data_IF_935357565913
#
_entry.id   IF_935357565913
#
_cell.length_a   1.000
_cell.length_b   1.000
_cell.length_c   1.000
_cell.angle_alpha   90.00
_cell.angle_beta   90.00
_cell.angle_gamma   90.00
#
_symmetry.space_group_name_H-M   'P 1'
#
loop_
_entity.id
_entity.type
_entity.pdbx_description
1 polymer ?
#
# COMPACT_ATOMS: atom_id res chain seq x y z
N UNK A 1 -3.52 5.63 -1.39
CA UNK A 1 -4.23 6.54 -2.48
C UNK A 1 -5.01 6.22 -3.63
N UNK A 2 -6.18 5.67 -3.54
CA UNK A 2 -6.99 6.09 -5.40
C UNK A 2 -8.21 6.63 -5.38
N UNK A 3 -9.10 7.24 -6.11
CA UNK A 3 -10.08 7.50 -6.33
C UNK A 3 -11.27 5.94 -6.79
N UNK A 4 -12.80 6.26 -6.37
CA UNK A 4 -13.61 5.97 -6.53
C UNK A 4 -13.95 5.28 -7.56
N UNK A 5 -13.64 6.37 -9.18
CA UNK A 5 -14.41 5.80 -10.39
C UNK A 5 -12.76 5.07 -11.25
N UNK A 6 -11.39 4.64 -10.35
CA UNK A 6 -10.78 4.05 -11.20
C UNK A 6 -10.73 2.76 -11.20
N UNK A 7 -10.74 2.03 -12.32
CA UNK A 7 -10.55 1.10 -12.45
C UNK A 7 -9.89 0.16 -11.77
N UNK A 8 -8.55 0.35 -10.89
CA UNK A 8 -8.14 -0.24 -9.82
C UNK A 8 -8.94 -0.30 -8.46
N UNK A 9 -9.79 0.34 -8.08
CA UNK A 9 -10.40 0.59 -7.06
C UNK A 9 -12.00 -0.46 -7.24
N UNK A 10 -12.02 -0.63 -8.49
CA UNK A 10 -13.25 -1.49 -8.98
C UNK A 10 -12.78 -2.89 -9.23
N UNK A 11 -11.65 -2.94 -8.99
CA UNK A 11 -10.53 -4.13 -9.31
C UNK A 11 -10.68 -4.79 -7.61
N UNK A 12 -10.24 -3.98 -6.91
CA UNK A 12 -9.77 -4.47 -5.50
C UNK A 12 -11.20 -4.79 -4.85
N UNK A 13 -12.01 -3.90 -4.70
CA UNK A 13 -13.51 -4.62 -4.61
C UNK A 13 -13.69 -6.13 -4.61
N UNK A 14 -13.75 -6.46 -5.73
CA UNK A 14 -13.71 -7.94 -6.56
C UNK A 14 -12.96 -8.40 -5.91
N UNK A 15 -11.44 -8.09 -5.68
CA UNK A 15 -10.47 -8.90 -5.80
C UNK A 15 -9.41 -8.56 -4.42
N UNK A 16 -9.18 -8.32 -3.38
CA UNK A 16 -8.78 -8.20 -2.35
C UNK A 16 -7.00 -8.44 -2.52
N UNK A 17 -6.92 -9.41 -3.34
CA UNK A 17 -4.98 -9.52 -3.61
C UNK A 17 -4.54 -8.74 -4.42
N UNK A 18 -3.79 -8.28 -4.00
CA UNK A 18 -2.73 -7.11 -4.66
C UNK A 18 -1.27 -7.02 -4.69
N UNK A 19 -0.80 -6.55 -5.72
CA UNK A 19 0.62 -6.93 -5.83
C UNK A 19 1.12 -5.64 -6.44
N UNK A 20 2.50 -4.89 -5.39
CA UNK A 20 3.37 -3.71 -5.74
C UNK A 20 4.15 -3.16 -5.96
N UNK A 21 4.79 -2.99 -7.00
CA UNK A 21 5.99 -2.89 -7.51
C UNK A 21 6.86 -1.73 -7.36
N UNK A 22 7.66 -1.38 -6.22
CA UNK A 22 8.49 -0.01 -6.07
C UNK A 22 10.15 -0.54 -5.98
N UNK A 23 10.41 0.21 -7.48
CA UNK A 23 11.81 -0.16 -7.50
C UNK A 23 12.51 -1.58 -7.65
N UNK A 24 13.15 -2.48 -7.02
CA UNK A 24 13.91 -3.68 -6.90
C UNK A 24 12.70 -4.09 -5.96
N UNK A 25 11.86 -3.51 -4.99
CA UNK A 25 11.02 -4.39 -4.24
C UNK A 25 9.54 -4.80 -4.87
N UNK A 26 9.25 -6.41 -4.55
CA UNK A 26 7.69 -6.11 -4.99
C UNK A 26 7.23 -6.93 -3.41
N UNK A 27 5.80 -6.20 -3.27
CA UNK A 27 4.96 -6.86 -2.37
C UNK A 27 3.59 -7.25 -2.53
N UNK A 28 3.33 -8.24 -2.36
CA UNK A 28 1.87 -8.81 -2.00
C UNK A 28 1.26 -8.94 -0.77
N UNK A 29 0.34 -9.05 -0.85
CA UNK A 29 -0.48 -8.70 -0.09
C UNK A 29 -2.29 -8.53 -0.04
N UNK A 30 -2.58 -8.57 1.10
CA UNK A 30 -4.76 -8.12 0.85
C UNK A 30 -4.91 -6.85 1.08
N UNK A 31 -5.36 -5.86 0.00
CA UNK A 31 -5.95 -4.87 0.67
C UNK A 31 -7.91 -4.49 1.44
N UNK A 32 -7.49 -3.54 2.08
CA UNK A 32 -8.30 -2.74 3.15
C UNK A 32 -8.53 -1.10 2.17
N UNK A 33 -10.26 -1.12 2.00
CA UNK A 33 -10.88 -0.19 1.73
C UNK A 33 -11.00 0.55 3.34
N UNK A 34 -10.04 1.43 3.91
CA UNK A 34 -10.25 2.22 5.03
C UNK A 34 -11.53 3.87 4.70
N UNK A 35 -12.24 3.65 3.74
CA UNK A 35 -12.68 5.17 3.46
C UNK A 35 -12.01 6.43 3.07
N UNK A 36 -12.60 7.69 3.41
CA UNK A 36 -11.99 8.81 2.88
C UNK A 36 -10.75 9.16 4.05
N UNK A 37 -9.72 9.93 3.73
CA UNK A 37 -8.24 10.28 4.40
C UNK A 37 -8.89 10.72 5.75
N UNK A 38 -9.97 12.09 5.56
CA UNK A 38 -10.42 12.93 6.29
C UNK A 38 -11.87 12.41 7.42
N UNK A 39 -11.99 10.89 7.43
CA UNK A 39 -12.72 10.42 8.61
C UNK A 39 -12.39 10.73 9.57
N UNK A 40 -13.24 10.30 10.56
CA UNK A 40 -13.07 10.72 12.01
C UNK A 40 -11.70 9.24 12.10
N UNK A 41 -12.17 7.94 11.87
CA UNK A 41 -11.67 6.49 11.66
C UNK A 41 -9.92 6.74 11.13
N UNK A 42 -9.89 7.91 10.44
CA UNK A 42 -8.77 8.15 9.71
C UNK A 42 -7.63 8.83 10.18
N UNK A 43 -8.16 10.10 11.23
CA UNK A 43 -7.44 10.91 11.87
C UNK A 43 -6.04 10.59 12.12
N UNK A 44 -5.69 9.56 12.70
CA UNK A 44 -4.61 9.19 12.93
C UNK A 44 -3.36 9.11 11.81
N UNK A 45 -3.80 8.73 10.64
CA UNK A 45 -3.73 8.21 9.03
C UNK A 45 -3.09 9.39 8.94
N UNK A 46 -4.06 10.06 8.89
CA UNK A 46 -3.73 11.50 8.26
C UNK A 46 -2.90 12.87 8.88
N UNK A 47 -2.81 12.45 10.10
CA UNK A 47 -1.65 13.55 10.59
C UNK A 47 -0.57 12.59 10.38
N UNK A 48 0.10 11.66 10.47
CA UNK A 48 0.95 11.07 10.15
C UNK A 48 1.31 11.12 8.61
N UNK A 49 0.59 11.48 8.03
CA UNK A 49 1.14 11.88 6.39
C UNK A 49 0.79 12.92 5.99
N UNK A 50 0.62 14.17 6.54
CA UNK A 50 0.55 16.07 6.80
C UNK A 50 1.79 15.84 6.68
N UNK A 51 2.75 15.31 7.40
CA UNK A 51 3.93 16.02 7.10
C UNK A 51 4.82 15.21 6.02
N UNK A 52 4.30 14.20 5.78
CA UNK A 52 5.54 13.21 5.03
C UNK A 52 5.47 13.70 3.42
N UNK A 53 3.79 14.30 3.48
CA UNK A 53 3.28 14.19 1.83
C UNK A 53 2.70 15.58 1.23
N UNK A 54 2.95 16.79 0.51
CA UNK A 54 2.12 17.52 0.25
C UNK A 54 1.37 16.74 -0.85
N UNK A 55 1.47 15.86 -1.53
CA UNK A 55 0.41 15.31 -2.86
C UNK A 55 -0.64 14.51 -2.14
N UNK A 56 -0.34 13.66 -0.76
CA UNK A 56 -1.01 13.33 -0.06
C UNK A 56 -2.54 13.82 0.17
N UNK A 57 -2.11 15.36 1.23
CA UNK A 57 -2.81 16.48 0.99
C UNK A 57 -3.88 16.83 0.05
N UNK A 58 -2.95 17.44 -1.10
CA UNK A 58 -3.49 17.54 -2.81
C UNK A 58 -4.63 16.92 -2.63
N UNK A 59 -4.31 15.32 -2.33
CA UNK A 59 -5.73 14.06 -2.54
C UNK A 59 -6.70 13.77 -1.93
N UNK A 60 -6.03 14.30 -0.66
CA UNK A 60 -7.02 13.86 0.48
C UNK A 60 -8.75 15.24 0.45
N UNK A 61 -8.40 15.87 -0.67
CA UNK A 61 -9.39 17.39 -0.35
C UNK A 61 -10.64 16.40 -1.38
N UNK A 62 -10.28 15.70 -2.25
CA UNK A 62 -11.11 15.32 -3.23
C UNK A 62 -12.04 14.07 -2.61
N UNK A 63 -13.29 14.29 -2.86
CA UNK A 63 -14.96 13.45 -2.18
C UNK A 63 -14.44 12.04 -2.72
N UNK A 64 -14.26 11.66 -3.51
CA UNK A 64 -14.14 10.76 -4.00
C UNK A 64 -12.44 9.93 -4.04
N UNK A 65 -12.17 10.27 -3.15
CA UNK A 65 -10.37 9.99 -2.78
C UNK A 65 -10.81 8.79 -1.11
N UNK A 66 -10.09 7.92 -1.68
CA UNK A 66 -9.72 6.68 -0.73
C UNK A 66 -8.69 6.01 -0.06
N UNK A 67 -8.46 5.59 0.86
CA UNK A 67 -7.28 5.33 1.91
C UNK A 67 -7.69 3.77 1.51
N UNK A 68 -6.42 3.09 1.24
CA UNK A 68 -6.24 1.61 1.14
C UNK A 68 -5.34 1.86 1.85
N UNK A 69 -5.36 0.29 2.53
CA UNK A 69 -4.00 -0.32 3.49
C UNK A 69 -4.26 -1.58 3.05
N UNK A 70 -2.70 -2.16 3.08
CA UNK A 70 -2.43 -3.38 2.00
C UNK A 70 -1.75 -4.12 3.82
N UNK A 71 -2.21 -4.80 3.88
CA UNK A 71 -1.97 -6.10 5.24
C UNK A 71 -1.08 -7.07 3.99
N UNK A 72 0.52 -7.03 4.41
CA UNK A 72 1.79 -7.42 3.23
C UNK A 72 1.76 -8.85 4.22
N UNK A 73 1.71 -9.75 2.88
CA UNK A 73 1.56 -11.18 3.09
C UNK A 73 3.64 -11.76 2.75
N UNK A 74 3.89 -11.17 1.58
CA UNK A 74 4.45 -11.48 1.13
C UNK A 74 5.88 -10.56 0.05
N UNK A 75 7.15 -10.28 0.81
CA UNK A 75 8.06 -9.16 0.42
C UNK A 75 9.42 -10.01 -0.20
N UNK A 76 9.38 -9.43 -1.79
CA UNK A 76 10.62 -9.83 -2.83
C UNK A 76 11.39 -8.49 -2.71
N UNK A 77 12.38 -8.98 -3.10
CA UNK A 77 13.43 -7.79 -3.39
C UNK A 77 14.61 -8.61 -4.14
N UNK A 78 14.57 -7.65 -4.88
CA UNK A 78 15.69 -7.86 -6.73
C UNK A 78 17.01 -7.01 -6.38
N UNK A 79 18.05 -8.39 -5.85
CA UNK A 79 19.50 -6.74 -5.82
C UNK A 79 20.56 -7.74 -6.82
N UNK A 80 21.52 -7.02 -6.60
CA UNK A 80 22.69 -7.27 -7.63
C UNK A 80 23.40 -8.81 -7.79
N UNK A 81 22.95 -9.58 -6.95
CA UNK A 81 22.74 -11.18 -6.53
C UNK A 81 22.02 -12.14 -6.78
N UNK A 82 20.82 -11.68 -7.00
CA UNK A 82 19.60 -12.03 -7.64
C UNK A 82 18.65 -11.53 -6.25
N UNK A 83 17.26 -12.94 -6.12
CA UNK A 83 16.31 -12.84 -5.94
C UNK A 83 16.76 -12.91 -4.06
N UNK A 84 16.09 -12.14 -3.23
CA UNK A 84 15.90 -12.25 -2.09
C UNK A 84 14.59 -12.24 -1.21
N UNK A 85 13.72 -13.29 -0.38
CA UNK A 85 12.70 -13.06 0.02
C UNK A 85 13.08 -12.37 1.41
N UNK A 86 12.05 -11.51 2.14
CA UNK A 86 11.98 -10.57 3.15
C UNK A 86 10.73 -11.56 3.80
N UNK A 87 11.50 -12.00 5.28
CA UNK A 87 10.59 -12.43 6.10
C UNK A 87 10.30 -11.05 7.16
N UNK A 88 9.06 -10.34 6.77
CA UNK A 88 8.85 -8.80 7.65
C UNK A 88 8.75 -8.87 9.10
N UNK A 89 8.09 -10.00 9.27
CA UNK A 89 7.67 -10.43 11.01
C UNK A 89 9.09 -10.92 11.39
N UNK A 90 9.68 -11.70 11.19
CA UNK A 90 11.37 -12.26 11.94
C UNK A 90 12.13 -11.69 11.65
N UNK A 91 12.04 -9.94 10.85
CA UNK A 91 13.63 -9.47 9.96
C UNK A 91 14.29 -10.28 9.63
N UNK A 92 14.11 -11.18 9.00
CA UNK A 92 15.41 -12.05 8.29
C UNK A 92 14.89 -11.92 6.82
N UNK A 93 16.38 -12.09 5.83
CA UNK A 93 16.06 -12.52 4.66
C UNK A 93 16.46 -13.07 4.54
N UNK A 94 16.46 -14.46 3.48
CA UNK A 94 17.06 -15.48 2.46
C UNK A 94 17.08 -15.21 1.34
N UNK A 95 17.78 -16.03 0.73
CA UNK A 95 18.00 -16.77 -0.70
C UNK A 95 17.65 -17.58 -1.07
N UNK A 96 17.04 -18.31 -1.70
CA UNK A 96 16.16 -19.10 -2.42
C UNK A 96 17.59 -19.42 -3.92
N UNK A 97 18.49 -20.13 -4.07
CA UNK A 97 19.42 -20.37 -4.91
C UNK A 97 19.60 -21.95 -4.91
#
# INVERSE_FOLDING_TARGET
>A
MTSKAYAKYKQIIKNTLVAMCFNNVQIQGRAVILGHPSSDENKEILERCEHLDKEFMYWAKYKNTVLIEVDITEVECWNNNGREYIDVLNKKSYRIG
#
